data_IF_737780174855
#
_entry.id   IF_737780174855
#
_cell.length_a   1.000
_cell.length_b   1.000
_cell.length_c   1.000
_cell.angle_alpha   90.00
_cell.angle_beta   90.00
_cell.angle_gamma   90.00
#
_symmetry.space_group_name_H-M   'P 1'
#
loop_
_entity.id
_entity.type
_entity.pdbx_description
1 polymer ?
#
# COMPACT_ATOMS: atom_id res chain seq x y z
N UNK A 1 -16.42 -17.80 5.92
CA UNK A 1 -16.13 -16.57 5.45
C UNK A 1 -15.90 -16.70 3.72
N UNK A 2 -16.34 -16.25 3.34
CA UNK A 2 -16.78 -16.23 1.81
C UNK A 2 -15.88 -15.38 1.04
N UNK A 3 -14.83 -15.06 1.41
CA UNK A 3 -13.50 -14.26 0.90
C UNK A 3 -13.63 -12.64 1.09
N UNK A 4 -12.65 -11.66 0.84
CA UNK A 4 -12.78 -10.51 0.17
C UNK A 4 -13.24 -10.28 -0.85
N UNK A 5 -14.07 -9.18 -0.39
CA UNK A 5 -14.95 -7.99 -1.94
C UNK A 5 -13.47 -8.25 -2.90
N UNK A 6 -13.63 -9.00 -3.86
CA UNK A 6 -12.60 -8.65 -5.11
C UNK A 6 -13.44 -7.55 -6.07
N UNK A 7 -12.76 -6.50 -6.30
CA UNK A 7 -12.95 -5.46 -6.82
C UNK A 7 -13.41 -5.94 -8.32
N UNK A 8 -13.90 -7.33 -9.14
CA UNK A 8 -14.01 -7.26 -10.31
C UNK A 8 -15.16 -6.76 -10.80
N UNK A 9 -15.74 -5.45 -10.53
CA UNK A 9 -17.20 -4.54 -10.79
C UNK A 9 -16.65 -3.40 -10.70
N UNK A 10 -15.71 -2.97 -10.12
CA UNK A 10 -15.49 -1.35 -9.82
C UNK A 10 -14.50 -1.42 -10.87
N UNK A 11 -13.45 -2.16 -11.75
CA UNK A 11 -12.39 -1.80 -12.95
C UNK A 11 -13.25 -1.34 -14.27
N UNK A 12 -14.49 -1.50 -14.08
CA UNK A 12 -15.30 -1.48 -15.55
C UNK A 12 -15.57 0.27 -15.70
N UNK A 13 -15.43 0.94 -14.82
CA UNK A 13 -16.31 2.01 -14.10
C UNK A 13 -14.43 2.76 -13.25
N UNK A 14 -13.93 3.48 -14.19
CA UNK A 14 -12.93 4.05 -13.54
C UNK A 14 -13.20 5.91 -13.09
N UNK A 15 -13.89 5.61 -11.86
CA UNK A 15 -14.29 7.17 -11.52
C UNK A 15 -12.94 7.47 -10.56
N UNK A 16 -12.07 8.46 -11.09
CA UNK A 16 -11.00 9.09 -10.06
C UNK A 16 -11.44 9.65 -9.14
N UNK A 17 -12.45 9.95 -8.85
CA UNK A 17 -12.97 10.66 -7.57
C UNK A 17 -13.95 9.92 -6.86
N UNK A 18 -13.87 8.52 -6.85
CA UNK A 18 -14.58 7.88 -6.00
C UNK A 18 -13.70 7.31 -5.00
N UNK A 19 -13.93 7.63 -3.75
CA UNK A 19 -13.00 7.16 -2.55
C UNK A 19 -13.58 5.90 -1.89
N UNK A 20 -14.59 4.96 -2.45
CA UNK A 20 -15.71 4.69 -1.95
C UNK A 20 -15.29 2.81 -2.59
N UNK A 21 -14.14 3.00 -2.22
CA UNK A 21 -12.94 1.56 -3.31
C UNK A 21 -13.32 0.56 -1.83
N UNK A 22 -14.41 -0.29 -1.06
CA UNK A 22 -14.27 -1.18 -0.18
C UNK A 22 -14.25 -2.48 -0.33
N UNK A 23 -12.50 -2.56 -1.21
CA UNK A 23 -12.65 -3.83 -1.59
C UNK A 23 -11.30 -4.45 -0.98
N UNK A 24 -11.14 -6.10 -0.60
CA UNK A 24 -9.90 -6.81 -0.50
C UNK A 24 -9.44 -6.27 0.84
N UNK A 25 -7.88 -6.16 0.69
CA UNK A 25 -6.99 -5.59 1.49
C UNK A 25 -6.47 -4.79 1.03
N UNK A 26 -6.33 -3.40 1.03
CA UNK A 26 -5.90 -2.40 1.17
C UNK A 26 -4.86 -2.20 1.91
N UNK A 27 -3.92 -1.91 1.47
CA UNK A 27 -2.78 -1.46 2.85
C UNK A 27 -1.93 -0.73 2.09
N UNK A 28 -1.34 0.39 3.14
CA UNK A 28 -1.13 1.87 2.12
C UNK A 28 0.48 2.16 3.15
N UNK A 29 1.36 2.60 2.37
CA UNK A 29 2.19 3.65 3.18
C UNK A 29 2.02 5.10 3.27
N UNK A 30 2.36 5.63 4.14
CA UNK A 30 2.01 7.37 4.26
C UNK A 30 3.34 7.93 3.32
N UNK A 31 3.26 8.97 3.04
CA UNK A 31 3.89 9.70 2.85
C UNK A 31 5.33 9.79 3.69
N UNK A 32 6.41 9.94 2.34
CA UNK A 32 7.73 10.62 3.38
C UNK A 32 8.57 11.92 2.69
N UNK A 33 8.78 12.63 3.60
CA UNK A 33 9.29 13.68 3.01
C UNK A 33 8.51 14.70 2.18
N UNK A 34 7.15 15.05 2.35
CA UNK A 34 6.63 16.09 1.64
C UNK A 34 6.58 17.37 2.43
N UNK A 35 7.20 17.30 4.22
CA UNK A 35 7.02 18.88 4.83
C UNK A 35 8.54 19.45 4.26
N UNK A 36 9.28 18.42 3.64
CA UNK A 36 10.48 18.35 3.45
C UNK A 36 11.28 19.51 2.05
N UNK A 37 10.05 18.76 1.44
CA UNK A 37 10.15 19.20 0.18
C UNK A 37 9.69 20.89 -0.30
N UNK A 38 10.46 21.59 -1.31
CA UNK A 38 10.14 22.97 -1.88
C UNK A 38 9.01 22.56 -3.28
N UNK A 39 8.19 23.56 -3.00
CA UNK A 39 7.34 23.39 -4.37
C UNK A 39 7.81 23.30 -5.35
N UNK A 40 7.44 22.22 -5.86
CA UNK A 40 8.03 21.72 -7.57
C UNK A 40 9.56 20.82 -7.26
N UNK A 41 9.55 20.61 -5.81
CA UNK A 41 10.04 19.36 -5.73
C UNK A 41 9.35 17.76 -5.46
N UNK A 42 9.75 16.93 -5.23
CA UNK A 42 9.42 15.73 -5.18
C UNK A 42 9.36 15.13 -3.34
N UNK A 43 8.30 14.28 -3.47
CA UNK A 43 9.06 13.64 -2.11
C UNK A 43 8.49 11.95 -2.02
N UNK A 44 8.50 11.06 -1.35
CA UNK A 44 8.11 9.59 -1.46
C UNK A 44 6.65 9.24 -1.12
N UNK A 45 6.33 8.49 -1.89
CA UNK A 45 5.34 7.02 -1.45
C UNK A 45 5.52 5.91 -1.43
N UNK A 46 6.11 5.31 -0.87
CA UNK A 46 6.35 3.43 -1.34
C UNK A 46 5.29 3.00 -1.72
N UNK A 47 5.55 2.10 -3.00
CA UNK A 47 4.38 1.06 -3.85
C UNK A 47 3.89 2.21 -4.64
N UNK A 48 4.45 3.79 -4.53
CA UNK A 48 3.89 4.63 -5.44
C UNK A 48 4.99 5.02 -6.96
N UNK A 49 5.95 5.31 -5.93
CA UNK A 49 7.03 6.33 -6.42
C UNK A 49 7.35 7.34 -5.27
N UNK A 50 8.11 8.83 -6.81
CA UNK A 50 8.00 9.60 -6.81
C UNK A 50 7.28 10.55 -6.91
N UNK A 51 6.49 11.28 -5.84
CA UNK A 51 5.31 12.58 -6.48
C UNK A 51 5.65 14.23 -6.36
N UNK A 52 5.01 14.76 -7.04
CA UNK A 52 5.59 15.94 -7.23
C UNK A 52 5.03 16.85 -6.16
N UNK A 53 5.67 17.70 -4.91
CA UNK A 53 4.92 19.06 -4.26
C UNK A 53 4.31 19.78 -5.14
N UNK A 54 2.92 20.43 -5.60
CA UNK A 54 2.56 20.99 -6.20
C UNK A 54 3.08 22.77 -5.75
N UNK A 55 2.67 22.92 -4.79
CA UNK A 55 2.34 24.32 -4.42
C UNK A 55 2.59 23.87 -2.27
N UNK A 56 2.29 25.20 -1.80
CA UNK A 56 2.87 25.24 -0.18
C UNK A 56 1.85 24.96 0.54
N UNK A 57 0.79 23.82 0.07
CA UNK A 57 -0.58 23.25 0.36
C UNK A 57 -0.27 22.17 1.45
N UNK A 58 -0.64 21.72 2.78
CA UNK A 58 -0.36 20.70 3.38
C UNK A 58 -0.35 19.61 2.57
N UNK A 59 0.00 18.32 3.12
CA UNK A 59 -0.10 17.28 2.19
C UNK A 59 -2.11 16.72 2.55
N UNK A 60 -2.42 16.68 1.42
CA UNK A 60 -3.93 16.12 1.48
C UNK A 60 -3.57 14.69 0.72
N UNK A 61 -4.11 13.67 1.54
CA UNK A 61 -4.49 11.87 1.49
C UNK A 61 -5.38 12.07 -0.37
N UNK A 62 -6.41 12.51 -0.26
CA UNK A 62 -7.16 12.52 -1.10
C UNK A 62 -6.58 13.01 -2.37
N UNK A 63 -5.87 14.18 -2.85
CA UNK A 63 -5.32 14.86 -3.43
C UNK A 63 -4.56 13.85 -4.64
N UNK A 64 -4.71 13.96 -5.99
CA UNK A 64 -4.22 13.24 -6.54
C UNK A 64 -2.78 13.64 -7.19
N UNK A 65 -1.45 13.60 -6.51
CA UNK A 65 -0.08 14.11 -6.87
C UNK A 65 -0.14 13.59 -8.40
N UNK A 66 0.96 14.92 -9.23
CA UNK A 66 1.90 14.10 -10.28
C UNK A 66 2.29 13.30 -10.09
N UNK A 67 2.74 12.10 -10.54
CA UNK A 67 4.07 11.30 -10.61
C UNK A 67 5.18 11.78 -11.22
N UNK A 68 6.49 11.91 -10.34
CA UNK A 68 7.65 11.81 -11.17
C UNK A 68 8.55 11.26 -11.53
N UNK A 69 8.46 9.70 -10.78
CA UNK A 69 8.79 8.61 -10.95
C UNK A 69 7.91 7.34 -10.60
N UNK A 70 7.22 6.75 -11.04
CA UNK A 70 6.26 5.69 -10.77
C UNK A 70 7.37 4.33 -10.45
N UNK A 71 8.93 4.33 -10.35
CA UNK A 71 9.54 3.31 -10.44
C UNK A 71 9.47 1.97 -11.53
N UNK A 72 9.31 0.94 -11.00
CA UNK A 72 9.02 -0.58 -11.80
C UNK A 72 8.35 -1.99 -11.00
N UNK A 73 7.34 -2.04 -11.26
CA UNK A 73 6.30 -3.17 -10.92
C UNK A 73 7.30 -4.54 -11.68
N UNK A 74 7.48 -5.35 -10.60
CA UNK A 74 7.34 -6.88 -11.18
C UNK A 74 6.77 -7.82 -10.35
N UNK A 75 5.73 -8.83 -11.22
CA UNK A 75 4.65 -9.17 -10.43
C UNK A 75 5.15 -10.94 -10.99
N UNK A 76 5.44 -12.23 -9.81
CA UNK A 76 5.43 -13.43 -10.00
C UNK A 76 4.48 -14.06 -8.98
N UNK A 77 4.25 -15.51 -10.05
CA UNK A 77 2.86 -16.11 -9.05
C UNK A 77 2.78 -17.27 -9.40
N UNK A 78 2.91 -18.50 -8.04
CA UNK A 78 3.08 -19.76 -8.29
C UNK A 78 1.31 -20.16 -7.65
N UNK A 79 1.18 -21.18 -7.56
CA UNK A 79 -0.20 -22.08 -7.15
C UNK A 79 -0.89 -21.17 -6.00
N UNK A 80 -0.02 -21.16 -5.10
CA UNK A 80 -0.78 -20.82 -3.50
C UNK A 80 -0.12 -19.44 -3.36
N UNK A 81 0.95 -18.55 -4.14
CA UNK A 81 1.95 -17.44 -3.64
C UNK A 81 1.91 -16.46 -4.74
N UNK A 82 2.15 -15.47 -4.43
CA UNK A 82 1.88 -14.04 -5.49
C UNK A 82 3.33 -13.53 -4.76
N UNK A 83 4.06 -12.94 -5.87
CA UNK A 83 4.81 -11.83 -5.31
C UNK A 83 5.04 -10.67 -5.77
N UNK A 84 4.95 -9.75 -4.86
CA UNK A 84 5.30 -7.96 -5.83
C UNK A 84 5.98 -7.27 -5.46
N UNK A 85 7.10 -6.94 -6.54
CA UNK A 85 8.19 -6.66 -6.15
C UNK A 85 8.18 -4.99 -6.69
N UNK A 86 8.41 -3.62 -6.03
CA UNK A 86 8.31 -2.66 -6.36
C UNK A 86 9.95 -2.01 -6.34
N UNK A 87 10.36 -1.72 -7.18
CA UNK A 87 11.74 -0.81 -7.26
C UNK A 87 11.64 0.27 -7.86
N UNK A 88 12.34 1.29 -6.85
CA UNK A 88 12.60 2.68 -7.03
C UNK A 88 14.04 3.03 -7.07
N UNK A 89 14.56 3.15 -8.26
CA UNK A 89 16.38 3.68 -8.41
C UNK A 89 16.47 4.62 -8.61
N UNK A 90 16.60 5.35 -7.57
CA UNK A 90 16.74 6.73 -6.77
C UNK A 90 18.04 6.84 -5.91
N UNK A 91 19.11 8.17 -6.38
CA UNK A 91 20.04 7.79 -5.24
C UNK A 91 19.36 8.64 -3.91
N UNK A 92 18.60 9.31 -3.91
CA UNK A 92 18.07 9.56 -2.43
C UNK A 92 16.96 8.93 -1.67
N UNK A 93 15.92 8.94 -2.74
CA UNK A 93 14.63 8.01 -2.16
C UNK A 93 14.91 6.47 -2.64
N UNK A 94 15.44 6.11 -3.18
CA UNK A 94 15.90 4.33 -3.68
C UNK A 94 15.44 3.98 -2.69
N UNK A 95 14.48 2.78 -3.26
CA UNK A 95 13.80 1.39 -2.24
C UNK A 95 13.48 0.44 -3.42
N UNK A 96 13.86 -1.04 -2.67
CA UNK A 96 12.92 -1.81 -2.77
C UNK A 96 11.98 -2.83 -2.12
N UNK A 97 11.01 -2.48 -2.45
CA UNK A 97 9.55 -2.94 -1.58
C UNK A 97 9.12 -4.72 -2.38
N UNK A 98 8.50 -5.57 -1.30
CA UNK A 98 8.41 -7.11 -1.89
C UNK A 98 7.68 -6.98 -1.22
N UNK A 99 6.02 -7.25 -1.67
CA UNK A 99 5.23 -7.64 -1.01
C UNK A 99 4.37 -9.26 -1.14
N UNK A 100 4.15 -10.22 -0.36
CA UNK A 100 4.03 -11.66 -0.44
C UNK A 100 2.38 -11.91 -0.14
N UNK A 101 2.12 -12.67 -1.15
CA UNK A 101 0.64 -12.99 -0.36
C UNK A 101 0.78 -14.13 -0.43
N UNK A 102 0.32 -15.33 0.53
CA UNK A 102 0.84 -17.06 0.07
C UNK A 102 -0.79 -17.40 1.03
N UNK A 103 -1.30 -18.18 0.31
CA UNK A 103 -2.47 -19.06 0.93
C UNK A 103 -2.42 -20.05 1.17
N UNK A 104 -2.51 -20.11 2.42
CA UNK A 104 -2.53 -21.06 3.72
C UNK A 104 -3.82 -22.24 3.43
N UNK A 105 -2.73 -23.39 4.22
CA UNK A 105 -4.14 -24.50 4.87
C UNK A 105 -5.49 -23.82 5.59
N UNK A 106 -6.68 -24.28 5.65
CA UNK A 106 -7.68 -24.13 6.25
C UNK A 106 -8.08 -22.86 5.63
N UNK A 107 -7.88 -22.40 4.77
CA UNK A 107 -8.70 -21.29 4.18
C UNK A 107 -8.50 -19.84 4.43
N UNK A 108 -6.86 -19.71 5.03
CA UNK A 108 -6.13 -18.73 5.76
C UNK A 108 -5.11 -18.63 4.90
N UNK A 109 -4.71 -17.08 4.87
CA UNK A 109 -3.74 -16.00 4.00
C UNK A 109 -2.56 -15.74 4.96
N UNK A 110 -1.55 -15.73 4.74
CA UNK A 110 -0.75 -14.64 5.06
C UNK A 110 0.10 -13.33 4.04
N UNK A 111 -0.26 -12.21 4.45
CA UNK A 111 0.51 -11.43 3.34
C UNK A 111 2.08 -10.79 4.75
N UNK A 112 2.83 -10.30 4.03
CA UNK A 112 4.27 -10.10 4.35
C UNK A 112 4.51 -9.35 3.52
N UNK A 113 5.45 -8.21 4.15
CA UNK A 113 5.68 -7.07 4.04
C UNK A 113 7.41 -6.60 3.85
N UNK A 114 8.29 -6.74 2.88
CA UNK A 114 9.88 -6.03 3.37
C UNK A 114 10.20 -4.72 2.23
N UNK A 115 10.17 -3.79 3.11
CA UNK A 115 10.59 -2.57 2.31
C UNK A 115 12.70 -2.44 2.69
N UNK A 116 13.05 -2.14 1.93
CA UNK A 116 14.79 -2.00 2.13
C UNK A 116 15.17 -0.63 1.24
N UNK A 117 15.34 0.28 1.82
CA UNK A 117 16.04 1.46 1.71
C UNK A 117 17.76 0.83 0.78
N UNK A 118 17.44 2.16 0.12
CA UNK A 118 18.81 1.66 -1.12
C UNK A 118 19.01 3.30 -1.48
N UNK A 119 18.11 4.02 -1.22
CA UNK A 119 18.85 5.48 -1.48
C UNK A 119 19.35 6.24 0.14
N UNK A 120 20.13 7.19 -0.28
CA UNK A 120 20.64 8.49 0.72
C UNK A 120 20.05 8.69 1.90
N UNK A 121 18.68 9.15 1.66
CA UNK A 121 17.59 9.73 2.15
C UNK A 121 16.86 8.35 3.44
N UNK A 122 16.90 8.88 4.75
CA UNK A 122 15.87 7.93 5.68
C UNK A 122 14.24 7.97 5.11
N UNK A 123 14.11 6.49 4.66
CA UNK A 123 12.58 6.61 5.04
C UNK A 123 12.09 6.01 6.20
N UNK A 124 11.09 6.94 6.29
CA UNK A 124 10.41 6.95 8.11
C UNK A 124 8.56 6.79 7.43
N UNK A 125 7.80 5.81 7.50
CA UNK A 125 6.59 5.92 7.34
C UNK A 125 5.99 5.07 7.89
N UNK A 126 4.44 5.67 8.19
CA UNK A 126 3.15 4.65 8.74
C UNK A 126 2.76 3.90 7.50
N UNK A 127 2.40 2.89 8.48
CA UNK A 127 1.43 1.08 7.43
C UNK A 127 0.19 1.85 8.07
N UNK A 128 -0.37 1.52 7.02
CA UNK A 128 -1.91 1.18 7.58
C UNK A 128 -2.95 0.19 6.05
N UNK A 129 -3.24 -0.43 7.12
CA UNK A 129 -3.96 -1.67 6.39
C UNK A 129 -6.01 -1.22 6.71
N UNK A 130 -6.12 -1.39 5.66
CA UNK A 130 -7.84 -1.16 5.61
C UNK A 130 -8.19 -2.98 5.16
N UNK A 131 -9.26 -3.60 5.99
CA UNK A 131 -9.73 -4.74 5.48
C UNK A 131 -10.90 -5.23 5.16
N UNK A 132 -11.35 -5.57 4.19
CA UNK A 132 -12.82 -5.27 3.71
C UNK A 132 -13.27 -6.81 3.93
N UNK A 133 -14.29 -7.46 4.73
CA UNK A 133 -15.03 -8.94 4.73
C UNK A 133 -16.31 -8.92 4.25
N UNK A 134 -16.52 -9.60 3.43
CA UNK A 134 -18.17 -10.08 3.33
C UNK A 134 -18.67 -11.57 3.79
N UNK A 135 -19.20 -11.70 4.48
CA UNK A 135 -20.18 -13.07 4.90
C UNK A 135 -21.37 -12.80 4.31
N UNK A 136 -21.18 -14.16 3.11
CA UNK A 136 -22.84 -14.74 2.78
C UNK A 136 -23.34 -13.30 1.31
N UNK A 137 -22.30 -13.24 0.67
CA UNK A 137 -22.43 -11.75 0.27
C UNK A 137 -22.82 -10.49 1.07
N UNK A 138 -23.04 -10.09 2.25
CA UNK A 138 -23.23 -8.52 2.82
C UNK A 138 -22.30 -8.77 3.76
N UNK A 139 -22.19 -7.62 4.22
CA UNK A 139 -21.53 -6.99 5.30
C UNK A 139 -22.77 -6.85 6.54
N UNK A 140 -22.06 -8.23 7.63
CA UNK A 140 -22.62 -8.40 8.81
C UNK A 140 -22.90 -7.54 9.62
N UNK A 141 -24.09 -6.71 10.50
CA UNK A 141 -22.93 -6.40 11.68
C UNK A 141 -23.20 -7.20 12.45
N UNK A 142 -22.08 -6.89 13.57
CA UNK A 142 -21.65 -8.06 14.65
C UNK A 142 -20.27 -8.93 13.97
N UNK A 143 -19.75 -8.99 13.38
CA UNK A 143 -18.26 -9.36 13.32
C UNK A 143 -17.26 -8.82 14.21
N UNK A 144 -17.06 -9.90 14.77
CA UNK A 144 -15.81 -9.74 15.58
C UNK A 144 -14.76 -10.31 15.78
N UNK A 145 -13.53 -9.50 15.50
CA UNK A 145 -12.67 -9.80 15.19
C UNK A 145 -11.43 -9.82 16.24
N UNK A 146 -10.82 -10.55 16.03
CA UNK A 146 -9.70 -10.86 17.42
C UNK A 146 -8.39 -10.90 16.85
N UNK A 147 -7.76 -9.76 17.25
CA UNK A 147 -5.95 -9.46 16.98
C UNK A 147 -5.40 -10.52 17.97
N UNK A 148 -4.48 -11.33 17.45
CA UNK A 148 -3.75 -11.89 18.17
C UNK A 148 -2.56 -11.55 18.76
N UNK A 149 -1.82 -10.61 17.95
CA UNK A 149 -0.87 -10.07 19.16
C UNK A 149 -1.32 -7.89 19.04
N UNK A 150 -0.77 -7.40 20.15
CA UNK A 150 -0.93 -5.76 20.14
C UNK A 150 0.11 -5.37 18.96
N UNK A 151 -0.07 -4.28 18.38
CA UNK A 151 1.02 -3.57 17.59
C UNK A 151 2.15 -3.65 17.71
N UNK A 152 3.17 -4.42 17.00
CA UNK A 152 4.30 -4.87 17.12
C UNK A 152 5.18 -3.35 16.83
N UNK A 153 6.48 -2.62 17.24
CA UNK A 153 7.00 -1.85 17.07
C UNK A 153 8.24 -2.13 16.53
N UNK A 154 8.62 -2.51 15.19
CA UNK A 154 9.48 -2.73 14.54
C UNK A 154 10.81 -1.59 14.18
N UNK A 155 11.66 -1.56 14.96
CA UNK A 155 12.95 -0.63 15.25
C UNK A 155 13.90 -1.10 14.05
N UNK A 156 13.93 -0.24 13.08
CA UNK A 156 14.98 -1.28 12.10
C UNK A 156 16.46 -0.98 12.72
N UNK A 157 17.02 -1.89 12.36
CA UNK A 157 18.86 -1.59 12.98
C UNK A 157 19.54 -1.44 12.10
#
# INVERSE_FOLDING_TARGET
MDGYVLADEWFDVYEPYRHDAVCGTSEEFAECGYEQAEPGGVFLKPGVGLLYKDDESPYDHFKLYRVADPGRWTVTSEDDEAVFVHVLDDDNWGYVYEKRVRILDGGSFEISHRLCNTGALAISVDTYNHNFFTMGGSCPPGLLTTLSSGPTTVSAA
#
